data_IF_669551614460
#
_entry.id   IF_669551614460
#
_cell.length_a   1.000
_cell.length_b   1.000
_cell.length_c   1.000
_cell.angle_alpha   90.00
_cell.angle_beta   90.00
_cell.angle_gamma   90.00
#
_symmetry.space_group_name_H-M   'P 1'
#
loop_
_entity.id
_entity.type
_entity.pdbx_description
1 polymer ?
#
# COMPACT_ATOMS: atom_id res chain seq x y z
N UNK A 1 -2.88 -4.79 33.86
CA UNK A 1 -2.56 -6.08 34.61
C UNK A 1 -3.27 -6.78 33.49
N UNK A 2 -2.23 -7.55 32.78
CA UNK A 2 -2.77 -8.88 31.46
C UNK A 2 -2.93 -9.70 31.96
N UNK A 3 -4.40 -10.10 31.92
CA UNK A 3 -5.15 -11.53 32.29
C UNK A 3 -4.27 -12.61 31.58
N UNK A 4 -3.15 -13.32 31.71
CA UNK A 4 -2.62 -14.49 31.17
C UNK A 4 -3.79 -15.68 31.54
N UNK A 5 -3.97 -16.39 30.36
CA UNK A 5 -4.79 -17.81 30.51
C UNK A 5 -4.07 -18.29 31.64
N UNK A 6 -4.95 -19.30 32.34
CA UNK A 6 -4.47 -20.71 32.97
C UNK A 6 -4.22 -21.70 32.06
N UNK A 7 -2.83 -22.30 32.56
CA UNK A 7 -2.52 -23.59 31.99
C UNK A 7 -3.34 -24.66 31.69
N UNK A 8 -4.76 -24.41 32.21
CA UNK A 8 -5.64 -25.33 31.63
C UNK A 8 -6.33 -24.66 30.37
N UNK A 9 -6.18 -23.46 30.29
CA UNK A 9 -6.14 -22.73 28.70
C UNK A 9 -5.46 -23.17 27.49
N UNK A 10 -3.96 -23.10 27.74
CA UNK A 10 -2.99 -23.62 27.07
C UNK A 10 -2.86 -25.43 26.78
N UNK A 11 -3.48 -26.21 27.84
CA UNK A 11 -4.02 -27.15 27.16
C UNK A 11 -4.78 -27.59 26.48
N UNK A 12 -5.71 -26.95 26.55
CA UNK A 12 -6.78 -26.70 25.65
C UNK A 12 -6.78 -26.98 24.74
N UNK A 13 -5.70 -25.14 24.15
CA UNK A 13 -5.12 -24.87 22.87
C UNK A 13 -4.69 -26.09 22.17
N UNK A 14 -3.70 -26.47 22.81
CA UNK A 14 -2.91 -27.57 22.34
C UNK A 14 -3.55 -28.79 22.05
N UNK A 15 -4.43 -29.34 22.60
CA UNK A 15 -5.37 -30.62 22.70
C UNK A 15 -5.81 -30.60 21.22
N UNK A 16 -6.63 -28.99 20.98
CA UNK A 16 -7.83 -28.44 20.60
C UNK A 16 -6.45 -28.44 18.95
N UNK A 17 -5.51 -28.01 18.71
CA UNK A 17 -4.58 -28.15 17.66
C UNK A 17 -4.20 -29.20 16.98
N UNK A 18 -4.30 -30.20 18.21
CA UNK A 18 -3.83 -31.51 18.20
C UNK A 18 -5.14 -32.41 17.53
N UNK A 19 -6.44 -31.87 17.47
CA UNK A 19 -7.59 -32.83 17.59
C UNK A 19 -7.93 -32.49 15.70
N UNK A 20 -7.69 -30.66 15.52
CA UNK A 20 -7.76 -30.46 14.07
C UNK A 20 -6.21 -30.88 13.30
N UNK A 21 -5.84 -31.27 13.70
CA UNK A 21 -4.60 -31.29 12.72
C UNK A 21 -3.58 -30.53 12.27
N UNK A 22 -3.33 -29.35 13.25
CA UNK A 22 -2.88 -28.55 12.87
C UNK A 22 -1.08 -28.55 13.50
N UNK A 23 0.27 -28.82 13.31
CA UNK A 23 1.05 -29.23 13.91
C UNK A 23 1.37 -28.13 14.65
N UNK A 24 2.13 -27.85 15.81
CA UNK A 24 2.66 -26.61 16.73
C UNK A 24 3.64 -25.78 16.05
N UNK A 25 4.37 -26.19 15.49
CA UNK A 25 5.29 -25.50 14.09
C UNK A 25 4.87 -24.74 13.47
N UNK A 26 3.76 -25.13 12.69
CA UNK A 26 2.60 -24.18 11.82
C UNK A 26 2.29 -23.13 12.63
N UNK A 27 1.50 -23.12 13.50
CA UNK A 27 1.51 -22.29 14.48
C UNK A 27 2.62 -21.13 14.88
N UNK A 28 3.73 -21.51 15.20
CA UNK A 28 5.00 -20.95 15.46
C UNK A 28 5.33 -20.26 13.90
N UNK A 29 5.58 -20.76 13.21
CA UNK A 29 6.12 -20.14 11.55
C UNK A 29 5.04 -19.07 11.29
N UNK A 30 3.34 -19.33 11.77
CA UNK A 30 2.20 -17.78 11.68
C UNK A 30 2.78 -16.70 12.47
N UNK A 31 3.08 -16.81 13.75
CA UNK A 31 3.07 -16.05 14.69
C UNK A 31 4.46 -15.33 14.20
N UNK A 32 5.49 -16.27 13.86
CA UNK A 32 6.43 -15.29 12.82
C UNK A 32 6.73 -14.65 12.13
N UNK A 33 5.35 -14.75 11.09
CA UNK A 33 4.89 -13.37 9.66
C UNK A 33 4.28 -12.86 9.97
N UNK A 34 3.07 -12.99 11.59
CA UNK A 34 2.57 -11.95 11.82
C UNK A 34 4.17 -10.68 12.76
N UNK A 35 4.98 -10.94 12.75
CA UNK A 35 6.34 -9.95 13.54
C UNK A 35 6.21 -10.32 14.50
N UNK A 36 5.52 -11.01 15.57
CA UNK A 36 5.40 -11.83 16.74
C UNK A 36 6.14 -12.49 17.28
N UNK A 37 6.73 -12.66 18.49
CA UNK A 37 7.58 -13.40 18.93
C UNK A 37 7.10 -14.82 18.94
N UNK A 38 7.66 -15.84 18.82
CA UNK A 38 7.46 -17.55 18.72
C UNK A 38 6.92 -17.66 19.89
N UNK A 39 5.93 -18.60 20.52
CA UNK A 39 5.56 -19.03 21.31
C UNK A 39 5.83 -19.79 22.03
N UNK A 40 6.23 -19.44 23.37
CA UNK A 40 6.89 -20.92 24.19
C UNK A 40 5.96 -22.06 24.24
N UNK A 41 6.39 -23.49 24.62
CA UNK A 41 5.27 -23.89 24.83
C UNK A 41 4.76 -24.09 25.92
N UNK A 42 5.64 -22.99 26.98
CA UNK A 42 4.81 -23.20 28.18
C UNK A 42 4.99 -21.91 28.79
N UNK A 43 4.46 -21.08 27.86
CA UNK A 43 3.89 -19.66 27.56
C UNK A 43 2.41 -19.82 28.09
N UNK A 44 2.17 -19.18 28.81
CA UNK A 44 0.90 -18.30 28.90
C UNK A 44 0.02 -18.00 27.77
N UNK A 45 -0.76 -18.45 27.08
CA UNK A 45 -1.49 -17.87 25.85
C UNK A 45 -2.67 -17.35 26.25
N UNK A 46 -2.82 -15.90 25.95
CA UNK A 46 -3.89 -14.53 26.16
C UNK A 46 -4.97 -15.62 25.15
N UNK A 47 -6.30 -15.05 25.87
CA UNK A 47 -7.99 -15.82 25.28
C UNK A 47 -7.64 -15.41 24.02
N UNK A 48 -7.70 -14.01 23.92
CA UNK A 48 -7.37 -13.01 22.25
C UNK A 48 -6.35 -14.25 21.39
N UNK A 49 -5.38 -14.32 21.48
CA UNK A 49 -4.58 -15.14 20.53
C UNK A 49 -5.39 -16.40 20.23
N UNK A 50 -5.73 -17.34 21.39
CA UNK A 50 -6.98 -17.89 20.79
C UNK A 50 -7.53 -17.93 19.55
N UNK A 51 -8.22 -16.77 19.35
CA UNK A 51 -8.98 -16.11 17.79
C UNK A 51 -8.08 -16.40 16.69
N UNK A 52 -7.28 -16.27 16.85
CA UNK A 52 -6.02 -16.41 15.72
C UNK A 52 -6.38 -17.78 15.29
N UNK A 53 -6.31 -18.40 15.87
CA UNK A 53 -5.86 -19.73 15.94
C UNK A 53 -7.62 -20.22 15.83
N UNK A 54 -8.49 -20.49 16.09
CA UNK A 54 -10.00 -20.35 14.89
C UNK A 54 -9.82 -20.27 13.56
N UNK A 55 -9.16 -19.21 13.28
CA UNK A 55 -9.73 -19.46 11.70
C UNK A 55 -8.66 -20.11 10.60
N UNK A 56 -7.42 -20.70 11.54
CA UNK A 56 -6.81 -21.34 10.95
C UNK A 56 -7.13 -23.24 10.33
N UNK A 57 -8.31 -23.67 11.24
CA UNK A 57 -9.24 -25.15 10.62
C UNK A 57 -10.10 -24.76 9.20
N UNK A 58 -10.82 -23.04 9.44
CA UNK A 58 -10.92 -22.96 7.89
C UNK A 58 -10.46 -22.75 7.00
N UNK A 59 -9.59 -22.26 6.78
CA UNK A 59 -8.35 -22.09 5.62
C UNK A 59 -7.94 -23.03 5.37
N UNK A 60 -7.64 -23.75 6.01
CA UNK A 60 -6.67 -25.44 5.75
C UNK A 60 -7.93 -26.60 5.36
N UNK A 61 -8.92 -26.47 6.05
CA UNK A 61 -10.29 -27.07 5.25
C UNK A 61 -11.00 -26.55 4.06
N UNK A 62 -10.91 -25.04 4.03
CA UNK A 62 -10.71 -24.93 2.78
C UNK A 62 -10.16 -25.50 1.43
N UNK A 63 -8.55 -25.92 1.90
CA UNK A 63 -7.59 -26.27 0.91
C UNK A 63 -6.34 -25.01 0.44
N UNK A 64 -6.94 -24.01 1.29
CA UNK A 64 -5.55 -23.02 1.49
C UNK A 64 -4.45 -24.19 2.12
N UNK A 65 -3.43 -24.03 1.23
CA UNK A 65 -1.95 -24.30 1.54
C UNK A 65 -1.23 -23.48 2.78
N UNK A 66 -0.52 -23.99 3.49
CA UNK A 66 0.45 -23.52 4.95
C UNK A 66 1.25 -22.09 3.90
N UNK A 67 2.04 -22.00 2.96
CA UNK A 67 2.25 -20.68 2.12
C UNK A 67 1.67 -19.93 2.07
N UNK A 68 0.44 -19.82 1.56
CA UNK A 68 -0.38 -19.24 1.66
C UNK A 68 -0.92 -18.34 2.97
N UNK A 69 -1.15 -19.19 4.18
CA UNK A 69 -1.42 -18.11 4.88
C UNK A 69 -0.94 -17.65 5.73
N UNK A 70 0.66 -18.27 5.44
CA UNK A 70 1.76 -17.60 5.73
C UNK A 70 2.16 -16.11 4.85
N UNK A 71 2.08 -16.01 3.39
CA UNK A 71 1.85 -14.72 3.14
C UNK A 71 0.73 -13.66 3.96
N UNK A 72 -0.43 -14.57 3.74
CA UNK A 72 -1.36 -13.51 4.40
C UNK A 72 -0.93 -13.16 5.67
N UNK A 73 -0.63 -13.65 6.64
CA UNK A 73 0.05 -13.55 7.86
C UNK A 73 0.87 -12.28 8.09
N UNK A 74 1.84 -12.39 7.46
CA UNK A 74 3.06 -11.25 6.71
C UNK A 74 2.27 -10.22 6.24
N UNK A 75 1.34 -10.12 5.30
CA UNK A 75 0.72 -8.96 5.14
C UNK A 75 0.15 -8.37 6.44
N UNK A 76 -0.62 -8.88 6.91
CA UNK A 76 -1.56 -8.20 8.33
C UNK A 76 -0.56 -7.49 9.42
N UNK A 77 0.48 -8.39 9.83
CA UNK A 77 1.03 -8.55 11.07
C UNK A 77 2.12 -7.22 10.94
N UNK A 78 2.63 -7.01 8.98
CA UNK A 78 3.41 -5.66 8.58
C UNK A 78 2.25 -4.50 8.80
N UNK A 79 1.23 -4.66 7.95
CA UNK A 79 0.37 -3.31 8.09
C UNK A 79 0.18 -3.16 9.62
N UNK A 80 -0.33 -4.07 10.65
CA UNK A 80 -0.34 -3.93 12.30
C UNK A 80 0.66 -3.37 12.95
N UNK A 81 1.58 -3.88 12.49
CA UNK A 81 2.84 -3.49 12.92
C UNK A 81 2.96 -1.98 12.79
N UNK A 82 2.72 -1.58 11.38
CA UNK A 82 3.37 0.06 10.78
C UNK A 82 2.01 1.21 12.16
N UNK A 83 0.89 0.39 11.81
CA UNK A 83 0.14 1.28 12.57
C UNK A 83 0.47 1.30 14.08
N UNK A 84 0.72 0.12 14.76
CA UNK A 84 0.51 0.20 16.54
C UNK A 84 2.40 0.37 16.22
N UNK A 85 3.44 0.52 15.98
CA UNK A 85 4.74 1.85 15.94
C UNK A 85 4.32 3.12 16.14
N UNK A 86 3.21 3.85 15.20
CA UNK A 86 3.30 4.68 14.98
C UNK A 86 2.18 5.78 16.19
N UNK A 87 1.47 4.94 16.86
CA UNK A 87 0.40 5.38 17.58
C UNK A 87 1.34 5.85 18.62
N UNK A 88 2.31 5.28 19.33
CA UNK A 88 3.08 5.84 20.55
C UNK A 88 3.95 7.07 20.23
N UNK A 89 5.07 6.68 19.02
CA UNK A 89 5.31 7.90 18.51
C UNK A 89 4.07 9.24 18.21
N UNK A 90 3.24 8.57 17.93
CA UNK A 90 2.20 10.39 17.59
C UNK A 90 1.77 10.71 19.00
N UNK A 91 1.49 9.59 20.06
CA UNK A 91 1.10 10.19 21.19
C UNK A 91 2.03 11.03 21.52
N UNK A 92 3.26 10.61 21.49
CA UNK A 92 4.53 11.51 22.28
C UNK A 92 4.49 12.67 21.54
N UNK A 93 4.86 13.05 20.57
CA UNK A 93 5.09 13.76 19.75
C UNK A 93 3.98 14.87 19.72
N UNK A 94 2.52 14.64 19.34
CA UNK A 94 1.68 15.79 19.97
C UNK A 94 0.91 15.90 20.65
N UNK A 95 0.29 14.44 21.28
CA UNK A 95 -0.30 14.67 22.54
C UNK A 95 0.35 14.88 23.87
N UNK A 96 1.26 14.72 24.67
CA UNK A 96 2.08 14.75 25.24
C UNK A 96 2.43 15.98 25.23
N UNK A 97 2.86 16.46 23.76
CA UNK A 97 3.70 17.97 23.88
C UNK A 97 2.74 19.19 24.16
N UNK A 98 1.90 19.05 23.97
CA UNK A 98 0.68 19.56 24.06
C UNK A 98 0.71 20.30 26.04
N UNK A 99 0.87 19.48 26.47
CA UNK A 99 1.04 18.98 28.36
C UNK A 99 2.08 19.54 28.71
N UNK A 100 3.62 19.76 27.41
CA UNK A 100 4.93 20.44 27.65
C UNK A 100 4.16 22.01 27.72
N UNK A 101 3.65 22.27 26.33
CA UNK A 101 3.65 23.71 25.93
C UNK A 101 2.46 24.07 27.14
N UNK A 102 2.37 23.50 28.35
CA UNK A 102 1.28 23.95 29.24
C UNK A 102 2.06 23.89 30.57
N UNK A 103 3.59 23.87 30.68
CA UNK A 103 4.37 23.69 31.52
C UNK A 103 4.56 22.79 32.33
N UNK A 104 4.11 21.63 32.03
CA UNK A 104 4.28 20.51 33.09
C UNK A 104 5.32 19.55 32.22
N UNK A 105 6.36 18.84 33.31
CA UNK A 105 7.58 18.59 32.90
C UNK A 105 7.11 16.52 32.60
N UNK A 106 8.17 16.25 31.93
CA UNK A 106 7.94 14.99 31.21
C UNK A 106 6.91 14.09 31.89
N UNK A 107 7.15 13.89 32.89
CA UNK A 107 6.58 12.41 33.63
C UNK A 107 4.95 13.27 33.84
N UNK A 108 4.81 14.15 34.14
CA UNK A 108 3.49 15.11 34.36
C UNK A 108 2.75 15.01 32.93
N UNK A 109 4.08 15.66 32.04
CA UNK A 109 2.85 15.83 30.90
C UNK A 109 2.58 13.98 30.14
N UNK A 110 2.99 13.22 30.10
CA UNK A 110 2.74 11.78 30.05
C UNK A 110 2.21 11.65 30.85
N UNK A 111 1.78 11.42 32.36
CA UNK A 111 0.72 10.98 33.14
C UNK A 111 -0.70 11.90 33.05
N UNK A 112 -0.63 13.00 32.88
CA UNK A 112 -1.94 13.62 32.11
C UNK A 112 -2.24 13.50 31.10
N UNK A 113 -1.69 12.98 29.53
CA UNK A 113 -1.90 12.95 28.46
C UNK A 113 -2.55 11.29 28.85
N UNK A 114 -1.62 10.22 29.23
CA UNK A 114 -2.72 9.31 29.54
C UNK A 114 -3.83 9.01 30.15
N UNK A 115 -3.89 10.19 31.11
CA UNK A 115 -5.48 10.30 32.14
C UNK A 115 -6.40 10.67 31.27
N UNK A 116 -6.18 11.30 30.81
CA UNK A 116 -7.01 12.64 29.69
C UNK A 116 -7.52 12.06 28.35
N UNK A 117 -6.53 11.80 27.88
CA UNK A 117 -6.65 11.24 26.61
C UNK A 117 -6.53 9.41 26.14
N UNK A 118 -5.44 9.09 26.77
CA UNK A 118 -4.89 7.74 26.75
C UNK A 118 -5.65 6.35 26.47
N UNK A 119 -6.46 6.18 27.78
CA UNK A 119 -7.63 5.14 28.19
C UNK A 119 -8.60 5.16 26.67
N UNK A 120 -9.46 6.19 26.44
CA UNK A 120 -9.85 6.86 25.53
C UNK A 120 -9.94 6.54 23.82
N UNK A 121 -8.75 6.99 23.72
CA UNK A 121 -7.91 7.10 22.40
C UNK A 121 -7.21 5.56 22.05
N UNK A 122 -7.17 4.64 22.90
CA UNK A 122 -6.64 3.69 22.82
C UNK A 122 -7.93 2.39 22.06
N UNK A 123 -9.37 2.73 22.93
CA UNK A 123 -10.41 1.94 22.41
C UNK A 123 -11.05 2.36 21.33
N UNK A 124 -10.97 3.68 21.01
CA UNK A 124 -11.66 4.31 19.64
C UNK A 124 -10.82 4.28 18.64
N UNK A 125 -9.37 3.69 18.83
CA UNK A 125 -8.44 3.63 18.00
C UNK A 125 -8.37 1.75 17.48
N UNK A 126 -8.79 0.91 18.30
CA UNK A 126 -9.57 -0.71 17.85
C UNK A 126 -10.18 -0.33 17.31
N UNK A 127 -11.19 0.35 17.53
CA UNK A 127 -12.67 0.53 16.82
C UNK A 127 -12.66 1.49 15.25
N UNK A 128 -11.81 2.24 15.35
CA UNK A 128 -11.53 3.12 13.99
C UNK A 128 -10.44 2.07 12.78
N UNK A 129 -9.68 1.18 13.70
CA UNK A 129 -9.26 -0.06 12.71
C UNK A 129 -10.04 -0.86 12.16
N UNK A 130 -10.85 -0.85 12.72
CA UNK A 130 -11.94 -2.26 12.62
C UNK A 130 -12.94 -1.46 11.91
N UNK A 131 -13.22 -0.47 11.85
CA UNK A 131 -13.93 0.47 10.72
C UNK A 131 -13.52 0.73 9.69
N UNK A 132 -11.87 1.17 9.24
CA UNK A 132 -11.15 1.00 8.20
C UNK A 132 -11.22 0.40 7.64
N UNK A 133 -10.38 -0.90 8.26
CA UNK A 133 -10.65 -2.71 7.48
C UNK A 133 -11.93 -2.95 7.06
N UNK A 134 -12.98 -2.83 7.65
CA UNK A 134 -14.06 -3.38 6.69
C UNK A 134 -14.73 -2.09 5.44
N UNK A 135 -14.69 -1.11 5.38
CA UNK A 135 -14.91 -0.18 4.63
C UNK A 135 -13.73 -0.81 3.28
N UNK A 136 -12.44 -0.85 3.72
CA UNK A 136 -11.91 -0.85 2.45
C UNK A 136 -12.51 -2.21 2.14
N UNK A 137 -12.19 -3.18 2.56
CA UNK A 137 -12.76 -4.61 2.13
C UNK A 137 -13.91 -4.58 1.35
N UNK A 138 -15.12 -3.80 1.94
CA UNK A 138 -16.11 -3.42 0.80
C UNK A 138 -15.84 -2.75 -0.10
N UNK A 139 -15.21 -2.13 -0.52
CA UNK A 139 -14.52 -1.29 -1.59
C UNK A 139 -14.30 -2.46 -2.50
N UNK A 140 -13.22 -3.27 -2.32
CA UNK A 140 -12.40 -4.02 -2.78
C UNK A 140 -13.24 -5.58 -3.39
N UNK A 141 -13.93 -5.75 -2.02
CA UNK A 141 -14.89 -7.12 -2.85
C UNK A 141 -15.50 -6.70 -3.73
N UNK A 142 -16.45 -5.49 -3.49
CA UNK A 142 -16.52 -5.53 -4.73
C UNK A 142 -16.71 -4.92 -6.29
N UNK A 143 -15.56 -4.26 -5.72
CA UNK A 143 -14.61 -4.07 -7.31
C UNK A 143 -13.97 -5.46 -7.82
N UNK A 144 -13.88 -6.52 -7.22
CA UNK A 144 -13.95 -8.03 -7.52
C UNK A 144 -14.73 -8.72 -7.62
N UNK A 145 -15.87 -8.63 -7.20
CA UNK A 145 -16.93 -9.09 -7.86
C UNK A 145 -17.53 -8.40 -9.39
N UNK A 146 -16.81 -7.13 -9.25
CA UNK A 146 -17.52 -6.50 -10.93
C UNK A 146 -16.63 -7.08 -12.16
N UNK A 147 -15.11 -7.69 -11.30
CA UNK A 147 -14.26 -8.38 -12.20
C UNK A 147 -14.87 -9.59 -13.02
N UNK A 148 -15.48 -10.25 -12.03
CA UNK A 148 -16.24 -11.71 -11.94
C UNK A 148 -17.26 -11.51 -13.10
N UNK A 149 -18.20 -10.75 -13.14
CA UNK A 149 -19.10 -10.26 -13.88
C UNK A 149 -18.80 -10.01 -15.87
N UNK A 150 -17.92 -9.34 -14.94
CA UNK A 150 -17.84 -8.84 -16.65
C UNK A 150 -16.59 -9.79 -17.26
N UNK A 151 -15.74 -10.14 -16.49
CA UNK A 151 -15.47 -12.02 -17.23
C UNK A 151 -16.30 -12.58 -17.51
N UNK A 152 -17.31 -13.04 -17.10
CA UNK A 152 -18.49 -14.18 -17.06
C UNK A 152 -19.38 -13.14 -18.71
N UNK A 153 -19.64 -12.20 -19.11
CA UNK A 153 -19.75 -11.18 -20.00
C UNK A 153 -19.09 -11.67 -21.38
N UNK A 154 -18.14 -11.29 -21.06
CA UNK A 154 -17.18 -11.50 -22.32
C UNK A 154 -16.84 -13.15 -22.57
N UNK A 155 -16.95 -14.37 -22.08
CA UNK A 155 -17.19 -15.07 -21.81
C UNK A 155 -18.33 -15.64 -22.83
N UNK A 156 -19.62 -15.08 -22.34
CA UNK A 156 -20.83 -15.73 -22.77
C UNK A 156 -21.02 -14.76 -23.82
N UNK A 157 -20.05 -13.85 -24.54
CA UNK A 157 -19.84 -13.32 -26.08
C UNK A 157 -21.01 -11.47 -26.03
N UNK A 158 -21.11 -11.54 -25.09
CA UNK A 158 -21.96 -10.37 -24.42
C UNK A 158 -21.28 -8.96 -24.91
N UNK A 159 -19.97 -9.01 -24.62
CA UNK A 159 -19.52 -7.39 -24.56
C UNK A 159 -18.18 -8.37 -25.14
N UNK A 160 -17.89 -7.65 -26.19
CA UNK A 160 -16.90 -7.53 -26.75
C UNK A 160 -15.44 -7.45 -25.84
N UNK A 161 -14.07 -8.51 -25.79
CA UNK A 161 -13.62 -8.71 -24.70
C UNK A 161 -12.46 -7.37 -25.09
N UNK A 162 -11.92 -7.03 -23.89
CA UNK A 162 -10.90 -5.43 -24.29
C UNK A 162 -9.74 -6.29 -24.70
N UNK A 163 -9.05 -5.60 -25.84
CA UNK A 163 -7.51 -6.29 -26.11
C UNK A 163 -6.82 -6.00 -24.70
N UNK A 164 -6.29 -7.41 -24.82
CA UNK A 164 -5.81 -7.65 -23.13
C UNK A 164 -5.75 -6.84 -22.58
N UNK A 165 -6.50 -6.56 -21.32
CA UNK A 165 -6.25 -5.62 -20.22
C UNK A 165 -4.76 -5.44 -19.52
N UNK A 166 -3.91 -4.88 -20.31
CA UNK A 166 -2.53 -4.49 -20.03
C UNK A 166 -2.93 -2.96 -18.91
N UNK A 167 -2.72 -3.93 -17.61
CA UNK A 167 -2.71 -2.63 -16.30
C UNK A 167 -1.58 -2.46 -16.30
N UNK A 168 -1.39 -0.84 -15.76
CA UNK A 168 -0.52 -0.22 -15.96
C UNK A 168 0.18 0.13 -14.52
N UNK A 169 1.80 0.22 -14.68
CA UNK A 169 1.95 0.40 -13.01
C UNK A 169 2.86 2.15 -13.60
N UNK A 170 2.77 3.15 -12.32
CA UNK A 170 3.01 4.05 -13.01
C UNK A 170 3.89 4.62 -11.21
N UNK A 171 5.39 5.13 -11.92
CA UNK A 171 6.58 5.65 -11.09
C UNK A 171 6.25 7.12 -11.34
N UNK A 172 5.77 8.38 -9.90
CA UNK A 172 5.99 9.67 -10.12
C UNK A 172 7.27 9.66 -8.69
N UNK A 173 7.76 11.08 -9.05
CA UNK A 173 8.88 11.23 -8.41
C UNK A 173 8.99 12.91 -8.60
N UNK A 174 9.45 13.25 -7.27
CA UNK A 174 9.99 14.81 -7.35
C UNK A 174 11.56 15.29 -7.31
N UNK A 175 11.51 16.18 -8.78
CA UNK A 175 12.91 16.55 -8.65
C UNK A 175 13.50 17.42 -8.07
N UNK A 176 14.86 17.23 -7.86
CA UNK A 176 15.62 17.86 -6.51
C UNK A 176 15.15 17.72 -5.14
N UNK A 177 14.64 16.98 -5.32
CA UNK A 177 13.64 16.78 -3.61
C UNK A 177 15.05 16.42 -2.92
N UNK A 178 15.96 15.75 -3.04
CA UNK A 178 16.92 15.68 -2.01
C UNK A 178 18.03 16.68 -1.84
N UNK A 179 18.13 17.64 -2.99
CA UNK A 179 19.21 19.12 -2.43
C UNK A 179 17.90 19.80 -1.96
N UNK A 180 16.80 20.18 -1.69
CA UNK A 180 15.55 20.69 -1.24
C UNK A 180 15.53 20.15 0.27
N UNK A 181 15.86 19.08 0.50
CA UNK A 181 15.98 18.75 1.72
C UNK A 181 17.05 18.61 2.34
N UNK A 182 18.49 18.88 1.79
CA UNK A 182 19.43 19.25 2.22
C UNK A 182 19.69 20.32 3.21
N UNK A 183 19.21 21.80 1.89
CA UNK A 183 18.64 23.19 2.04
C UNK A 183 18.07 23.50 3.13
N UNK A 184 16.66 22.57 3.10
CA UNK A 184 15.65 23.51 3.98
C UNK A 184 15.59 22.47 5.42
N UNK A 185 16.00 21.20 5.11
CA UNK A 185 16.04 20.60 6.62
C UNK A 185 14.60 19.58 6.66
N UNK A 186 14.79 18.80 7.75
CA UNK A 186 13.54 17.52 7.70
C UNK A 186 12.06 18.14 7.79
N UNK A 187 11.94 19.11 8.53
CA UNK A 187 10.54 19.52 8.57
C UNK A 187 9.93 19.75 7.80
N UNK A 188 10.69 20.78 6.41
CA UNK A 188 10.19 21.11 5.19
C UNK A 188 9.94 19.72 4.48
N UNK A 189 10.88 18.79 4.34
CA UNK A 189 10.57 17.37 3.49
C UNK A 189 9.46 16.71 4.28
N UNK A 190 9.56 16.57 5.35
CA UNK A 190 8.00 15.92 5.93
C UNK A 190 6.84 16.31 5.53
N UNK A 191 6.53 17.93 5.22
CA UNK A 191 6.03 18.86 4.74
C UNK A 191 5.11 18.39 3.30
N UNK A 192 6.44 18.61 2.47
CA UNK A 192 6.95 18.26 1.23
C UNK A 192 5.78 16.46 0.86
N UNK A 193 5.89 15.35 1.55
CA UNK A 193 6.22 14.32 1.92
C UNK A 193 4.49 14.04 1.83
N UNK A 194 3.48 14.67 3.12
CA UNK A 194 2.61 14.97 3.31
C UNK A 194 1.65 15.76 1.90
N UNK A 195 1.82 16.66 1.64
CA UNK A 195 1.56 17.16 0.49
C UNK A 195 1.60 16.39 -0.70
N UNK A 196 2.60 16.23 -0.89
CA UNK A 196 2.52 14.70 -1.98
C UNK A 196 1.60 13.49 -1.94
N UNK A 197 1.55 12.85 -0.67
CA UNK A 197 0.29 12.10 -0.24
C UNK A 197 -0.97 12.35 -0.24
N UNK A 198 -1.04 13.25 -0.13
CA UNK A 198 -2.85 14.37 0.10
C UNK A 198 -3.23 14.48 -1.69
N UNK A 199 -2.07 14.84 -2.79
CA UNK A 199 -2.26 15.21 -4.11
C UNK A 199 -2.74 13.88 -4.80
N UNK A 200 -2.11 12.77 -4.03
CA UNK A 200 -1.41 11.41 -5.09
C UNK A 200 -3.07 10.51 -5.03
N UNK A 201 -3.44 10.66 -3.52
CA UNK A 201 -4.30 9.67 -3.03
C UNK A 201 -5.62 10.31 -3.88
N UNK A 202 -5.84 12.03 -3.90
CA UNK A 202 -7.19 12.55 -4.28
C UNK A 202 -6.88 12.57 -6.17
N UNK A 203 -5.68 12.33 -6.88
CA UNK A 203 -5.47 11.87 -8.30
C UNK A 203 -5.91 10.30 -8.00
N UNK A 204 -4.98 9.21 -7.59
CA UNK A 204 -5.97 8.28 -7.51
C UNK A 204 -7.04 7.63 -7.83
N UNK A 205 -7.27 8.08 -6.60
CA UNK A 205 -9.10 8.20 -6.43
C UNK A 205 -10.45 8.29 -7.55
N UNK A 206 -9.54 10.03 -8.20
CA UNK A 206 -10.47 10.55 -9.58
C UNK A 206 -10.01 9.62 -10.49
N UNK A 207 -8.92 8.74 -10.56
CA UNK A 207 -8.66 7.98 -11.96
C UNK A 207 -8.89 6.91 -11.93
N UNK A 208 -9.45 6.46 -10.93
CA UNK A 208 -9.67 5.13 -10.42
C UNK A 208 -8.59 4.52 -9.87
N UNK A 209 -7.47 4.50 -10.21
CA UNK A 209 -5.92 3.75 -9.82
C UNK A 209 -6.16 3.92 -8.04
N UNK A 210 -5.27 3.06 -7.60
CA UNK A 210 -4.66 2.68 -6.08
C UNK A 210 -3.04 3.13 -6.15
N UNK A 211 -2.87 3.64 -5.06
CA UNK A 211 -1.25 4.13 -4.06
C UNK A 211 -1.50 2.82 -3.89
N UNK A 212 -0.10 1.94 -4.22
CA UNK A 212 0.25 0.63 -4.13
C UNK A 212 1.46 0.94 -2.75
N UNK A 213 2.21 1.93 -2.59
CA UNK A 213 3.22 2.80 -1.99
C UNK A 213 3.75 3.61 -2.14
N UNK A 214 4.23 4.30 -0.79
CA UNK A 214 4.73 5.67 -1.34
C UNK A 214 6.62 5.49 -0.85
N UNK A 215 7.36 5.97 -1.71
CA UNK A 215 8.70 5.84 -1.32
C UNK A 215 9.50 7.06 -1.23
N UNK A 216 9.59 7.78 -0.27
CA UNK A 216 9.94 9.43 0.29
C UNK A 216 9.32 10.28 -0.51
N UNK A 217 10.27 10.80 -1.59
CA UNK A 217 9.37 11.98 -2.55
C UNK A 217 8.82 11.33 -3.94
N UNK A 218 8.77 9.85 -4.00
CA UNK A 218 7.93 9.29 -5.07
C UNK A 218 7.36 8.30 -4.58
N UNK A 219 6.13 8.08 -5.86
CA UNK A 219 4.93 7.26 -5.09
C UNK A 219 5.20 6.12 -6.61
N UNK A 220 4.78 4.36 -5.69
CA UNK A 220 3.90 3.44 -7.21
C UNK A 220 2.28 3.50 -7.29
N UNK A 221 2.12 3.63 -8.21
CA UNK A 221 0.65 3.37 -8.58
C UNK A 221 0.38 1.78 -9.03
N UNK A 222 -0.69 2.29 -9.18
CA UNK A 222 -1.26 1.27 -10.26
C UNK A 222 -2.55 1.24 -10.63
N UNK A 223 -2.78 0.92 -11.80
CA UNK A 223 -4.17 2.01 -12.16
C UNK A 223 -4.81 0.15 -13.87
N UNK A 224 -5.79 -0.09 -13.47
CA UNK A 224 -6.55 -1.17 -14.72
C UNK A 224 -6.43 -0.47 -15.53
N UNK A 225 -6.75 0.61 -15.93
CA UNK A 225 -7.26 1.26 -17.34
C UNK A 225 -5.80 2.09 -17.64
N UNK A 226 -5.11 1.91 -18.72
CA UNK A 226 -3.74 2.45 -19.05
C UNK A 226 -3.92 4.20 -19.52
N UNK A 227 -5.20 4.11 -19.71
CA UNK A 227 -5.59 5.89 -20.19
C UNK A 227 -5.71 6.32 -19.23
N UNK A 228 -6.01 5.88 -17.79
CA UNK A 228 -6.65 6.65 -16.71
C UNK A 228 -4.92 6.66 -15.96
N UNK A 229 -4.26 5.94 -16.62
CA UNK A 229 -2.85 5.97 -15.93
C UNK A 229 -1.98 7.59 -15.89
N UNK A 230 -2.56 7.60 -17.96
CA UNK A 230 -1.71 8.75 -18.69
C UNK A 230 -2.43 9.90 -18.03
N UNK A 231 -3.53 9.99 -17.91
CA UNK A 231 -4.24 11.32 -17.64
C UNK A 231 -4.18 11.24 -15.48
N UNK A 232 -4.53 10.50 -15.05
CA UNK A 232 -3.26 10.91 -13.53
C UNK A 232 -1.92 11.30 -13.59
N UNK A 233 -1.31 10.58 -14.53
CA UNK A 233 0.17 11.06 -14.83
C UNK A 233 0.35 12.44 -14.93
N UNK A 234 -0.57 13.25 -16.04
CA UNK A 234 -0.57 14.65 -16.45
C UNK A 234 -1.34 15.46 -15.50
N UNK A 235 -2.11 15.01 -14.67
CA UNK A 235 -2.86 16.05 -13.63
C UNK A 235 -1.56 16.18 -12.34
N UNK A 236 -0.67 15.07 -12.29
CA UNK A 236 0.28 15.03 -10.91
C UNK A 236 1.29 15.82 -11.11
N UNK A 237 1.41 16.16 -12.48
CA UNK A 237 2.37 17.22 -12.84
C UNK A 237 2.02 18.04 -12.84
N UNK A 238 1.38 18.42 -13.41
CA UNK A 238 0.03 20.22 -13.60
C UNK A 238 0.12 20.28 -12.00
N UNK A 239 -0.42 20.06 -11.77
CA UNK A 239 -1.02 19.89 -10.08
C UNK A 239 0.17 19.77 -8.91
N UNK A 240 1.47 19.35 -9.10
CA UNK A 240 2.27 19.56 -7.84
C UNK A 240 3.38 20.86 -8.11
N UNK A 241 3.15 21.31 -9.10
CA UNK A 241 3.43 23.37 -8.59
C UNK A 241 3.18 24.22 -8.29
N UNK A 242 1.30 23.63 -8.32
CA UNK A 242 0.69 24.59 -8.12
C UNK A 242 -0.26 24.22 -6.36
N UNK A 243 0.28 23.43 -5.43
CA UNK A 243 0.19 22.76 -4.52
C UNK A 243 1.16 22.91 -3.67
N UNK A 244 2.68 23.47 -4.53
CA UNK A 244 3.24 23.99 -3.94
C UNK A 244 4.95 23.11 -3.83
N UNK A 245 4.90 21.84 -4.40
CA UNK A 245 5.25 20.77 -4.96
C UNK A 245 6.84 20.93 -5.74
N UNK A 246 7.94 21.04 -5.68
CA UNK A 246 8.99 20.33 -6.11
C UNK A 246 8.42 20.02 -7.80
N UNK A 247 8.55 19.90 -9.38
CA UNK A 247 8.26 19.43 -10.33
C UNK A 247 8.44 18.02 -9.90
N UNK A 248 7.54 17.13 -11.02
CA UNK A 248 7.22 15.74 -10.63
C UNK A 248 7.94 15.43 -12.04
N UNK A 249 7.96 14.02 -12.01
CA UNK A 249 8.46 13.78 -13.08
C UNK A 249 8.00 12.23 -13.33
N UNK A 250 7.25 11.57 -14.19
CA UNK A 250 6.47 10.55 -14.29
C UNK A 250 6.96 9.21 -15.29
N UNK A 251 6.82 7.96 -15.07
CA UNK A 251 7.11 6.94 -15.53
C UNK A 251 5.68 5.85 -15.66
N UNK A 252 4.84 5.70 -17.13
CA UNK A 252 4.11 4.39 -16.68
C UNK A 252 4.74 4.19 -17.82
N UNK A 253 4.53 2.07 -17.28
CA UNK A 253 4.45 1.23 -18.38
C UNK A 253 2.79 0.18 -18.11
N UNK A 254 2.57 -0.43 -19.30
CA UNK A 254 1.67 -1.32 -19.42
C UNK A 254 1.98 -2.85 -19.52
N UNK A 255 0.88 -3.98 -18.94
CA UNK A 255 1.44 -5.05 -19.31
C UNK A 255 1.28 -6.14 -18.04
N UNK A 256 1.51 -7.20 -17.96
CA UNK A 256 1.07 -8.17 -16.97
C UNK A 256 1.91 -7.77 -16.19
N UNK A 257 1.47 -7.93 -14.75
CA UNK A 257 2.05 -7.69 -13.49
C UNK A 257 1.72 -9.00 -12.40
N UNK A 258 2.51 -9.31 -11.26
CA UNK A 258 2.15 -10.03 -10.29
C UNK A 258 1.55 -9.05 -9.02
N UNK A 259 0.29 -9.37 -8.68
CA UNK A 259 -0.01 -8.49 -7.04
C UNK A 259 0.41 -9.84 -5.91
N UNK A 260 1.52 -9.42 -5.65
CA UNK A 260 1.87 -10.31 -3.83
C UNK A 260 2.08 -9.85 -2.95
N UNK A 261 1.50 -9.95 -1.90
CA UNK A 261 1.92 -9.43 -0.29
C UNK A 261 1.72 -8.08 -0.58
N UNK A 262 0.92 -7.51 -1.12
CA UNK A 262 -0.12 -5.93 -1.34
C UNK A 262 0.88 -5.31 -2.06
N UNK A 263 2.44 -6.12 -2.79
CA UNK A 263 2.53 -5.30 -3.73
C UNK A 263 2.31 -5.63 -5.18
N UNK A 264 2.97 -4.89 -5.98
CA UNK A 264 2.81 -4.91 -7.38
C UNK A 264 4.42 -5.38 -8.00
N UNK A 265 4.69 -6.81 -8.99
CA UNK A 265 6.27 -7.11 -9.41
C UNK A 265 5.83 -7.94 -10.94
N UNK A 266 6.86 -7.74 -11.17
CA UNK A 266 7.36 -7.80 -12.52
C UNK A 266 8.07 -7.29 -13.72
N UNK A 267 8.12 -7.59 -14.69
CA UNK A 267 8.61 -6.63 -15.96
C UNK A 267 7.60 -5.32 -15.87
N UNK A 268 7.09 -5.59 -16.01
CA UNK A 268 5.79 -4.15 -16.42
C UNK A 268 6.29 -3.00 -15.22
N UNK A 269 6.53 -3.29 -13.98
CA UNK A 269 6.49 -2.16 -13.09
C UNK A 269 8.08 -1.89 -13.18
N UNK A 270 8.99 -2.74 -13.17
CA UNK A 270 10.45 -2.32 -13.41
C UNK A 270 10.58 -1.50 -14.48
N UNK A 271 10.50 -1.92 -15.64
CA UNK A 271 10.05 -0.59 -16.98
C UNK A 271 9.76 0.93 -16.52
N UNK A 272 8.34 0.80 -15.96
CA UNK A 272 7.97 1.94 -15.66
C UNK A 272 8.63 2.73 -14.59
N UNK A 273 9.24 1.82 -13.51
CA UNK A 273 10.52 3.06 -12.53
C UNK A 273 11.29 3.26 -13.52
N UNK A 274 11.82 2.10 -14.55
CA UNK A 274 13.05 2.96 -15.16
C UNK A 274 12.64 3.96 -16.08
N UNK A 275 11.64 3.79 -17.06
CA UNK A 275 11.15 5.57 -17.49
C UNK A 275 10.97 6.15 -16.43
N UNK A 276 10.29 6.37 -15.17
CA UNK A 276 10.45 7.30 -14.70
C UNK A 276 12.00 8.07 -13.91
N UNK A 277 12.82 7.26 -14.20
CA UNK A 277 14.15 7.57 -13.58
C UNK A 277 14.73 8.22 -15.12
N UNK A 278 14.60 7.98 -16.28
CA UNK A 278 14.57 8.64 -17.56
C UNK A 278 14.17 9.61 -17.44
N UNK A 279 12.82 9.95 -17.19
CA UNK A 279 11.70 11.09 -17.45
C UNK A 279 13.00 12.74 -16.64
N UNK A 280 12.60 13.81 -17.33
CA UNK A 280 13.05 15.22 -16.65
C UNK A 280 12.05 15.90 -15.82
N UNK A 281 12.34 16.66 -14.86
CA UNK A 281 11.09 17.33 -14.82
C UNK A 281 9.98 18.40 -15.50
N UNK A 282 8.51 17.67 -14.94
CA UNK A 282 7.94 17.99 -15.31
C UNK A 282 6.94 17.17 -17.01
N UNK A 283 8.10 16.13 -17.15
CA UNK A 283 7.47 14.95 -18.19
C UNK A 283 6.59 13.67 -17.41
N UNK A 284 5.70 12.87 -18.51
CA UNK A 284 5.23 11.71 -18.38
C UNK A 284 5.93 11.14 -19.05
N UNK A 285 6.08 10.25 -19.68
CA UNK A 285 6.74 9.31 -20.16
C UNK A 285 6.26 8.10 -19.96
N UNK A 286 6.08 7.32 -20.93
CA UNK A 286 5.25 6.33 -20.92
C UNK A 286 6.24 5.32 -22.17
N UNK A 287 6.05 3.58 -21.73
CA UNK A 287 6.30 2.91 -22.61
C UNK A 287 5.73 2.44 -24.19
N UNK A 288 6.44 1.77 -24.87
CA UNK A 288 5.57 1.31 -26.16
C UNK A 288 4.12 0.02 -25.90
N UNK A 289 4.05 -0.32 -24.76
CA UNK A 289 2.92 -0.80 -24.67
C UNK A 289 1.94 0.03 -24.48
N UNK A 290 1.62 1.32 -24.42
CA UNK A 290 0.40 1.87 -24.23
C UNK A 290 0.25 2.46 -25.21
N UNK A 291 1.05 2.84 -26.21
CA UNK A 291 0.56 3.42 -27.50
C UNK A 291 -0.55 2.32 -28.27
N UNK A 292 -0.77 1.19 -27.85
CA UNK A 292 -1.34 0.19 -28.83
C UNK A 292 -2.73 -0.13 -27.29
N UNK A 293 -2.75 0.30 -26.27
CA UNK A 293 -3.65 0.18 -25.71
C UNK A 293 -4.53 1.30 -24.63
N UNK A 294 -4.15 2.49 -24.94
CA UNK A 294 -4.28 3.85 -24.55
C UNK A 294 -5.39 4.32 -25.91
N UNK A 295 -6.51 4.97 -25.05
CA UNK A 295 -7.91 5.54 -25.67
C UNK A 295 -7.24 6.54 -25.50
N UNK A 296 -6.75 7.77 -26.42
CA UNK A 296 -6.11 8.98 -26.65
C UNK A 296 -7.07 10.59 -26.15
N UNK A 297 -8.22 9.90 -25.23
CA UNK A 297 -8.97 11.08 -24.95
C UNK A 297 -8.71 12.09 -24.24
N UNK A 298 -7.89 13.47 -25.09
CA UNK A 298 -7.49 14.11 -23.94
C UNK A 298 -6.17 14.45 -23.97
N UNK A 299 -5.54 13.20 -24.45
CA UNK A 299 -3.66 13.37 -24.36
C UNK A 299 -3.49 13.14 -25.83
N UNK A 300 -2.27 13.04 -26.37
CA UNK A 300 -1.46 12.67 -27.09
C UNK A 300 -0.06 12.01 -26.53
N UNK A 301 0.72 10.88 -27.26
CA UNK A 301 1.63 10.57 -27.47
C UNK A 301 2.77 10.88 -28.36
N UNK A 302 3.79 11.74 -27.87
CA UNK A 302 4.89 11.67 -28.90
C UNK A 302 5.83 11.00 -28.53
N UNK A 303 6.16 10.55 -30.03
CA UNK A 303 7.42 9.35 -30.24
C UNK A 303 8.47 9.96 -29.75
N UNK A 304 9.35 9.73 -28.31
CA UNK A 304 10.45 10.18 -28.17
C UNK A 304 12.15 9.57 -28.71
N UNK A 305 11.51 8.25 -28.83
CA UNK A 305 12.49 6.82 -29.77
C UNK A 305 12.84 6.15 -29.05
N UNK A 306 13.69 5.05 -29.10
CA UNK A 306 14.48 3.98 -28.45
C UNK A 306 15.30 4.59 -27.42
N UNK A 307 15.42 4.12 -26.37
CA UNK A 307 16.03 4.18 -25.10
C UNK A 307 16.14 3.20 -24.22
N UNK A 308 17.88 2.99 -23.99
CA UNK A 308 18.75 1.98 -23.21
C UNK A 308 18.12 2.23 -21.37
N UNK A 309 17.40 1.21 -21.28
CA UNK A 309 17.04 1.56 -19.74
C UNK A 309 17.67 0.24 -18.83
N UNK A 310 18.36 1.21 -17.70
CA UNK A 310 19.35 0.48 -16.17
C UNK A 310 18.60 -0.97 -16.64
N UNK A 311 19.49 -1.99 -16.73
CA UNK A 311 18.85 -3.22 -16.19
C UNK A 311 17.88 -3.79 -17.35
N UNK A 312 17.78 -3.09 -18.65
CA UNK A 312 16.76 -4.31 -19.28
C UNK A 312 17.46 -3.91 -20.74
N UNK A 313 17.45 -5.60 -21.27
CA UNK A 313 18.46 -5.74 -22.13
C UNK A 313 18.35 -5.09 -23.98
N UNK A 314 17.01 -4.66 -23.86
CA UNK A 314 16.41 -5.01 -24.75
C UNK A 314 16.01 -2.87 -25.29
N UNK A 315 16.79 -2.34 -26.12
CA UNK A 315 16.22 -0.70 -26.11
C UNK A 315 14.85 -0.64 -26.02
N UNK A 316 13.63 -0.18 -25.58
CA UNK A 316 12.46 0.30 -25.27
C UNK A 316 11.85 1.06 -25.61
N UNK A 317 11.27 1.57 -26.75
CA UNK A 317 10.81 2.74 -27.44
C UNK A 317 9.79 3.56 -26.20
N UNK A 318 9.73 4.80 -25.90
CA UNK A 318 8.96 5.56 -25.29
C UNK A 318 8.61 6.88 -25.85
N UNK A 319 7.53 6.81 -25.45
CA UNK A 319 6.50 8.64 -25.54
C UNK A 319 6.52 9.05 -24.68
N UNK A 320 6.83 11.05 -24.86
CA UNK A 320 6.04 11.66 -24.20
C UNK A 320 4.58 12.11 -24.26
N UNK A 321 3.85 11.59 -23.10
CA UNK A 321 2.31 12.35 -22.82
C UNK A 321 2.23 13.34 -22.55
N UNK A 322 1.53 13.98 -23.74
CA UNK A 322 1.26 15.62 -23.56
C UNK A 322 -0.52 15.95 -23.80
N UNK A 323 -0.84 17.05 -23.05
CA UNK A 323 -1.98 16.94 -23.22
C UNK A 323 -2.37 17.84 -24.23
N UNK A 324 -3.94 17.70 -25.41
CA UNK A 324 -4.45 18.29 -25.95
C UNK A 324 -4.26 19.67 -25.83
N UNK A 325 -3.90 20.66 -26.73
CA UNK A 325 -4.06 22.00 -26.44
C UNK A 325 -5.64 22.26 -26.44
N UNK A 326 -6.02 22.78 -26.10
CA UNK A 326 -8.05 23.24 -25.69
C UNK A 326 -8.17 24.39 -26.77
#
# INVERSE_FOLDING_TARGET
MLAGGTLAQIARSLRWLKEIGIPFTTLERIYVAFGLLRPARDERVREEDLQVIKILPVLFGAGVEEGEVLRMARVWGDSARRVAQYLPHYFHTTVEERFRRRGLRDNQAFEAAIREVGVRAGRSGEDLLGWLFRRHSEVFLSEHQFEHVEAALEHAGVRPRPPQNAEAAVFADLSGYTQLTEESGDEVAAEISLTLAQLVNEIAARHRGSVVKMLGDGVHFHFRDPSDAVRGSLEIVERARSEGLPPAHVGVNAGPMIYDEGDYFGGTVNIAARIASHATADQVLVGEALERSVEPAGFRLVEVGPVELKGVRKLVTIYQAVRHDR
#
